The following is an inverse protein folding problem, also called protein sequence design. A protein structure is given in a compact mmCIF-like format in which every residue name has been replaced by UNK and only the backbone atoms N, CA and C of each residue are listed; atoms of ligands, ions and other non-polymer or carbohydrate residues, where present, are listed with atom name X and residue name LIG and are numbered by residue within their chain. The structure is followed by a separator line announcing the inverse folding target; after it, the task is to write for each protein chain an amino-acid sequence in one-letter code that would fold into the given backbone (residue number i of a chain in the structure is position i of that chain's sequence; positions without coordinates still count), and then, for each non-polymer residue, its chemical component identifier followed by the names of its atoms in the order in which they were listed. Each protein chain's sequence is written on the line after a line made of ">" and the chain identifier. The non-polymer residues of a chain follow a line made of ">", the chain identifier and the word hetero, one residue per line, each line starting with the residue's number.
data_IF_022518387144
#
_entry.id   IF_022518387144
#
_cell.length_a   1.000
_cell.length_b   1.000
_cell.length_c   1.000
_cell.angle_alpha   90.00
_cell.angle_beta   90.00
_cell.angle_gamma   90.00
#
_symmetry.space_group_name_H-M   'P 1'
#
loop_
_entity.id
_entity.type
_entity.pdbx_description
1 polymer ?
#
# COMPACT_ATOMS: atom_id res chain seq x y z
N UNK A 1 39.25 9.12 37.23
CA UNK A 1 39.38 9.31 35.42
C UNK A 1 38.36 8.63 34.66
N UNK A 2 37.35 9.27 34.64
CA UNK A 2 35.96 8.60 34.10
C UNK A 2 36.42 8.97 32.18
N UNK A 3 36.97 7.69 31.29
CA UNK A 3 36.80 7.62 30.35
C UNK A 3 35.88 8.50 29.28
N UNK A 4 36.02 9.08 28.81
CA UNK A 4 35.03 9.79 27.52
C UNK A 4 34.86 8.81 26.42
N UNK A 5 33.68 8.08 26.89
CA UNK A 5 33.30 7.14 25.70
C UNK A 5 32.52 8.34 24.63
N UNK A 6 33.64 8.24 23.30
CA UNK A 6 33.33 8.89 22.02
C UNK A 6 31.96 9.07 22.06
N UNK A 7 30.92 9.82 22.32
CA UNK A 7 29.61 10.39 21.68
C UNK A 7 29.73 10.54 20.24
N UNK A 8 29.91 9.50 19.78
CA UNK A 8 29.29 9.34 18.43
C UNK A 8 28.29 9.96 18.17
N UNK A 9 27.98 11.00 17.03
CA UNK A 9 26.81 11.95 17.15
C UNK A 9 25.99 10.92 16.38
N UNK A 10 24.72 10.47 16.84
CA UNK A 10 23.36 9.21 16.22
C UNK A 10 22.97 10.20 14.81
N UNK A 11 23.63 9.31 13.54
CA UNK A 11 23.26 9.50 12.61
C UNK A 11 21.97 9.92 12.75
N UNK A 12 21.42 10.84 11.59
CA UNK A 12 19.99 11.43 11.34
C UNK A 12 19.87 11.12 10.07
N UNK A 13 18.16 11.12 9.84
CA UNK A 13 17.28 10.93 8.90
C UNK A 13 16.57 11.95 8.91
N UNK A 14 16.15 12.54 7.68
CA UNK A 14 15.06 13.20 7.48
C UNK A 14 13.69 12.34 6.80
N UNK A 15 12.80 11.85 6.61
CA UNK A 15 12.05 11.13 6.00
C UNK A 15 10.38 12.31 5.90
N UNK A 16 10.25 11.51 4.45
CA UNK A 16 8.90 12.67 3.90
C UNK A 16 8.05 11.87 3.48
N UNK A 17 6.84 11.73 3.92
CA UNK A 17 5.39 11.25 3.82
C UNK A 17 5.26 10.34 5.05
N UNK A 18 4.17 10.51 5.46
CA UNK A 18 3.31 9.80 6.49
C UNK A 18 2.69 8.20 6.65
N UNK A 19 2.94 8.32 5.67
CA UNK A 19 2.20 6.88 4.82
C UNK A 19 2.98 5.23 5.29
N UNK A 20 2.55 4.58 4.51
CA UNK A 20 2.71 2.83 4.96
C UNK A 20 5.03 2.81 4.73
N UNK A 21 5.08 3.42 3.75
CA UNK A 21 6.62 3.40 3.58
C UNK A 21 7.28 4.55 4.56
N UNK A 22 7.06 5.70 4.65
CA UNK A 22 7.88 6.53 5.53
C UNK A 22 7.93 6.24 7.27
N UNK A 23 6.52 5.82 7.55
CA UNK A 23 6.05 5.24 9.17
C UNK A 23 6.96 4.12 9.23
N UNK A 24 7.17 3.23 8.26
CA UNK A 24 8.05 1.54 8.35
C UNK A 24 9.40 2.24 8.61
N UNK A 25 9.72 2.85 7.64
CA UNK A 25 11.03 3.29 7.50
C UNK A 25 11.81 4.36 8.61
N UNK A 26 10.86 5.22 9.42
CA UNK A 26 11.15 5.91 10.63
C UNK A 26 11.00 5.09 11.62
N UNK A 27 9.96 4.13 12.25
CA UNK A 27 10.36 2.76 13.26
C UNK A 27 11.34 2.04 13.00
N UNK A 28 11.89 1.76 12.03
CA UNK A 28 12.96 0.46 11.60
C UNK A 28 14.31 1.38 11.50
N UNK A 29 14.49 3.01 11.58
CA UNK A 29 15.37 3.23 11.63
C UNK A 29 15.91 3.79 13.23
N UNK A 30 14.70 4.48 13.61
CA UNK A 30 14.79 4.64 15.14
C UNK A 30 15.31 3.43 16.05
N UNK A 31 14.67 2.04 16.09
CA UNK A 31 14.83 1.35 16.58
C UNK A 31 16.24 0.82 16.28
N UNK A 32 17.01 1.01 15.47
CA UNK A 32 18.44 0.88 14.91
C UNK A 32 19.36 2.26 15.54
N UNK A 33 18.51 3.15 16.15
CA UNK A 33 19.55 3.98 17.05
C UNK A 33 19.46 5.18 15.95
N UNK A 34 19.01 5.43 15.08
CA UNK A 34 18.82 6.71 14.07
C UNK A 34 18.35 7.81 14.89
N UNK A 35 18.89 9.23 14.47
CA UNK A 35 17.54 10.23 15.04
C UNK A 35 17.21 10.00 13.42
N UNK A 36 15.35 10.63 14.37
CA UNK A 36 14.44 10.65 13.16
C UNK A 36 13.61 11.97 13.89
N UNK A 37 13.31 12.38 11.71
CA UNK A 37 12.08 13.26 11.99
C UNK A 37 11.37 13.16 10.06
N UNK A 38 10.50 12.96 10.52
CA UNK A 38 9.27 12.52 9.45
C UNK A 38 8.38 13.60 9.23
N UNK A 39 8.38 14.10 8.03
CA UNK A 39 7.69 15.16 7.11
C UNK A 39 6.22 14.59 6.61
N UNK A 40 5.14 15.20 7.39
CA UNK A 40 3.80 15.00 6.19
C UNK A 40 3.37 16.45 6.26
N UNK A 41 3.10 16.34 4.74
CA UNK A 41 2.89 17.95 4.90
C UNK A 41 1.13 17.96 4.64
N UNK A 42 0.69 16.84 4.79
CA UNK A 42 -1.03 17.50 5.66
C UNK A 42 -0.94 17.79 7.16
N UNK A 43 -2.37 18.53 7.51
CA UNK A 43 -2.17 18.44 9.44
C UNK A 43 -2.50 17.44 10.07
N UNK A 44 -2.59 16.11 9.26
CA UNK A 44 -2.96 15.05 10.26
C UNK A 44 -2.45 13.78 9.60
N UNK A 45 -2.50 12.70 10.01
CA UNK A 45 -2.07 11.74 9.58
C UNK A 45 -3.27 10.97 8.82
N UNK A 46 -3.47 11.33 7.60
CA UNK A 46 -5.18 11.12 6.80
C UNK A 46 -4.19 10.00 5.58
N UNK A 47 -4.66 8.78 5.44
CA UNK A 47 -4.21 8.10 4.52
C UNK A 47 -5.63 7.99 3.64
N UNK A 48 -5.20 8.07 2.02
CA UNK A 48 -6.44 7.87 1.50
C UNK A 48 -6.50 6.96 1.19
N UNK A 49 -8.06 6.37 1.20
CA UNK A 49 -8.05 4.98 0.86
C UNK A 49 -9.04 4.42 2.54
N UNK A 50 -9.84 3.39 2.37
CA UNK A 50 -10.93 3.20 3.48
C UNK A 50 -10.09 2.18 4.22
N UNK A 51 -10.20 0.73 3.43
CA UNK A 51 -9.93 -0.33 4.03
C UNK A 51 -8.27 -0.89 3.00
N UNK A 52 -8.18 -2.12 3.76
CA UNK A 52 -6.81 -2.86 2.95
C UNK A 52 -6.67 -3.73 3.56
N UNK A 53 -5.62 -5.14 2.40
CA UNK A 53 -4.88 -6.26 2.81
C UNK A 53 -4.05 -5.84 3.66
N UNK A 54 -3.87 -6.62 4.61
CA UNK A 54 -2.46 -6.92 4.74
C UNK A 54 -2.36 -8.40 5.11
N UNK A 55 -1.35 -8.61 4.24
CA UNK A 55 -0.69 -10.53 4.17
C UNK A 55 0.71 -10.26 4.93
N UNK A 56 0.91 -11.95 5.73
CA UNK A 56 1.66 -12.32 5.80
C UNK A 56 3.23 -11.49 5.84
N UNK A 57 3.88 -11.53 4.74
CA UNK A 57 5.01 -10.63 4.35
C UNK A 57 4.72 -8.77 5.76
N UNK A 58 3.69 -8.36 5.06
CA UNK A 58 3.28 -7.15 5.81
C UNK A 58 2.91 -7.25 7.71
N UNK A 59 2.28 -7.93 7.88
CA UNK A 59 2.58 -8.77 9.32
C UNK A 59 3.70 -8.45 10.18
N UNK A 60 4.69 -9.39 9.20
CA UNK A 60 5.70 -9.71 9.84
C UNK A 60 6.40 -8.46 10.09
N UNK A 61 5.80 -7.66 9.30
CA UNK A 61 7.10 -5.95 9.40
C UNK A 61 6.34 -5.36 10.71
N UNK A 62 5.21 -4.85 10.58
CA UNK A 62 4.07 -5.11 11.76
C UNK A 62 4.79 -5.54 13.14
N UNK A 63 4.98 -6.53 13.25
CA UNK A 63 5.65 -7.54 14.55
C UNK A 63 6.89 -6.51 15.01
N UNK A 64 7.73 -6.41 13.64
CA UNK A 64 9.22 -5.87 13.99
C UNK A 64 9.04 -4.57 14.02
N UNK A 65 8.10 -4.06 13.72
CA UNK A 65 7.90 -2.44 14.55
C UNK A 65 7.41 -2.27 15.57
N UNK A 66 6.59 -3.31 15.97
CA UNK A 66 5.96 -3.39 17.36
C UNK A 66 4.34 -2.72 16.81
N UNK A 67 4.30 -2.68 15.95
CA UNK A 67 2.95 -2.38 15.85
C UNK A 67 1.57 -3.05 15.38
N UNK A 68 1.90 -4.65 15.32
CA UNK A 68 1.04 -5.55 14.87
C UNK A 68 -0.59 -5.62 15.90
N UNK A 69 -0.49 -5.91 16.97
CA UNK A 69 -1.67 -5.76 17.78
C UNK A 69 -2.52 -4.98 17.92
N UNK A 70 -1.92 -3.76 17.35
CA UNK A 70 -3.48 -2.50 17.48
C UNK A 70 -3.37 -2.36 16.16
N UNK A 71 -2.78 -2.71 14.79
CA UNK A 71 -3.02 -2.51 13.35
C UNK A 71 -4.09 -3.79 13.08
N UNK A 72 -4.49 -4.77 13.81
CA UNK A 72 -5.41 -5.83 13.24
C UNK A 72 -6.24 -6.18 14.57
N UNK A 73 -6.49 -5.24 15.42
CA UNK A 73 -7.35 -5.55 16.45
C UNK A 73 -8.76 -5.18 16.15
N UNK A 74 -9.49 -6.16 16.08
CA UNK A 74 -10.65 -6.11 15.43
C UNK A 74 -10.68 -6.45 14.30
N UNK A 75 -9.87 -6.63 13.45
CA UNK A 75 -9.87 -6.61 11.77
C UNK A 75 -9.95 -7.94 11.63
N UNK A 76 -11.31 -8.66 10.87
CA UNK A 76 -11.18 -10.07 10.68
C UNK A 76 -10.36 -10.63 9.52
N UNK A 77 -10.21 -11.56 9.80
CA UNK A 77 -9.59 -12.97 8.99
C UNK A 77 -9.77 -13.11 8.01
N UNK A 78 -9.15 -12.42 6.92
CA UNK A 78 -9.76 -12.74 5.18
C UNK A 78 -9.39 -14.11 4.71
N UNK A 79 -9.85 -15.09 4.91
CA UNK A 79 -9.76 -16.29 4.68
C UNK A 79 -10.26 -16.84 3.06
N UNK A 80 -11.40 -16.42 2.67
CA UNK A 80 -12.02 -16.32 1.50
C UNK A 80 -12.14 -15.08 0.41
N UNK A 81 -11.74 -15.35 -0.84
CA UNK A 81 -12.38 -14.71 -1.91
C UNK A 81 -13.08 -15.48 -3.03
N UNK A 82 -13.74 -14.35 -3.34
CA UNK A 82 -14.94 -14.67 -4.30
C UNK A 82 -14.84 -13.98 -5.79
N UNK A 83 -15.00 -14.44 -6.88
CA UNK A 83 -15.21 -13.65 -8.08
C UNK A 83 -16.41 -14.03 -8.47
N UNK A 84 -17.47 -13.37 -8.39
CA UNK A 84 -18.56 -13.35 -9.28
C UNK A 84 -18.97 -12.54 -10.43
N UNK A 85 -19.84 -12.99 -11.39
CA UNK A 85 -20.19 -12.28 -12.55
C UNK A 85 -21.05 -11.23 -12.03
N UNK A 86 -21.85 -10.39 -13.70
CA UNK A 86 -22.95 -9.85 -13.51
C UNK A 86 -24.45 -10.48 -13.26
N UNK A 87 -24.66 -12.08 -12.73
CA UNK A 87 -26.02 -12.95 -12.78
C UNK A 87 -25.49 -13.47 -11.31
N UNK A 88 -24.44 -12.91 -10.31
CA UNK A 88 -23.86 -13.26 -8.98
C UNK A 88 -23.23 -14.95 -9.50
N UNK A 89 -22.92 -15.24 -10.46
CA UNK A 89 -22.43 -16.64 -10.63
C UNK A 89 -21.10 -17.24 -10.00
N UNK A 90 -20.59 -17.45 -9.40
CA UNK A 90 -19.22 -17.77 -9.15
C UNK A 90 -18.46 -17.94 -10.09
N UNK A 91 -17.53 -17.48 -10.36
CA UNK A 91 -16.33 -17.41 -11.11
C UNK A 91 -15.02 -18.20 -10.72
N UNK A 92 -14.93 -18.13 -9.67
CA UNK A 92 -13.85 -18.92 -8.80
C UNK A 92 -14.01 -18.63 -7.56
N UNK A 93 -13.10 -19.26 -6.66
CA UNK A 93 -13.16 -19.23 -5.11
C UNK A 93 -11.54 -19.29 -4.78
N UNK A 94 -10.82 -18.22 -4.25
CA UNK A 94 -9.48 -19.09 -3.26
C UNK A 94 -9.77 -18.46 -2.10
N UNK A 95 -9.31 -19.54 -1.36
CA UNK A 95 -8.88 -20.24 -0.23
C UNK A 95 -7.71 -19.98 0.15
N UNK A 96 -7.35 -19.10 1.37
CA UNK A 96 -5.57 -18.85 1.94
C UNK A 96 -5.71 -20.03 2.66
N UNK A 97 -4.39 -20.52 2.36
CA UNK A 97 -3.90 -21.07 3.40
C UNK A 97 -3.62 -21.25 4.85
N UNK A 98 -4.36 -22.21 5.61
CA UNK A 98 -4.86 -21.36 7.08
C UNK A 98 -3.10 -20.72 8.11
N UNK A 99 -2.28 -21.71 7.48
CA UNK A 99 -0.92 -21.06 8.30
C UNK A 99 -0.58 -19.89 7.67
N UNK A 100 -1.15 -19.31 6.61
CA UNK A 100 -1.04 -17.95 5.97
C UNK A 100 -1.86 -17.12 6.86
N UNK A 101 -1.31 -15.57 7.53
CA UNK A 101 -2.14 -14.45 8.20
C UNK A 101 -2.55 -13.50 6.46
N UNK A 102 -4.18 -13.19 6.35
CA UNK A 102 -3.98 -11.94 6.05
C UNK A 102 -5.29 -11.75 6.71
N UNK A 103 -5.29 -10.30 6.89
CA UNK A 103 -6.16 -9.49 7.55
C UNK A 103 -6.72 -8.26 6.08
N UNK A 104 -8.10 -8.23 6.35
CA UNK A 104 -8.21 -6.84 5.90
C UNK A 104 -8.77 -6.12 6.85
N UNK A 105 -8.24 -4.80 6.79
CA UNK A 105 -7.95 -3.71 8.25
C UNK A 105 -8.46 -2.45 7.24
N UNK A 106 -8.84 -1.40 8.64
CA UNK A 106 -9.23 -0.48 8.74
C UNK A 106 -7.76 0.63 8.33
N UNK A 107 -7.41 0.99 7.19
CA UNK A 107 -6.14 1.68 6.95
C UNK A 107 -5.66 2.67 7.46
N UNK A 108 -6.14 3.79 8.45
CA UNK A 108 -6.30 4.34 9.42
C UNK A 108 -5.29 4.33 10.53
N UNK A 109 -6.40 2.69 10.74
CA UNK A 109 -5.60 1.63 12.28
C UNK A 109 -4.34 1.38 12.20
N UNK A 110 -3.78 1.30 10.98
CA UNK A 110 -2.42 0.44 10.87
C UNK A 110 -1.94 1.85 10.62
N UNK A 111 -1.89 2.74 10.21
CA UNK A 111 -0.72 4.43 9.87
C UNK A 111 -0.94 5.06 11.82
N UNK A 112 -1.83 4.86 12.16
CA UNK A 112 -1.95 5.10 13.65
C UNK A 112 -0.73 4.13 14.58
N UNK A 113 -1.21 2.61 14.21
CA UNK A 113 -0.28 1.89 15.49
C UNK A 113 1.23 2.48 14.62
N UNK A 114 1.49 2.39 13.26
CA UNK A 114 2.91 2.35 12.94
C UNK A 114 3.78 3.87 13.81
N UNK A 115 2.59 4.91 13.71
CA UNK A 115 2.91 6.24 13.65
C UNK A 115 3.26 6.29 15.69
N UNK A 116 2.50 5.87 16.60
CA UNK A 116 2.70 5.09 17.91
C UNK A 116 3.54 4.69 18.56
N UNK A 117 4.01 3.44 17.38
CA UNK A 117 5.34 2.79 17.92
C UNK A 117 6.83 3.76 17.48
N UNK A 118 6.59 4.37 15.94
CA UNK A 118 7.52 5.29 15.73
C UNK A 118 7.59 6.64 16.54
N UNK A 119 6.95 6.61 17.19
CA UNK A 119 7.02 7.87 18.70
C UNK A 119 7.60 7.57 19.77
N UNK A 120 6.78 6.34 20.31
CA UNK A 120 7.30 5.74 21.47
C UNK A 120 9.67 4.84 21.02
N UNK A 121 9.40 4.93 19.90
CA UNK A 121 11.04 4.71 19.66
C UNK A 121 11.72 6.42 19.07
N UNK A 122 10.93 6.78 19.15
CA UNK A 122 12.06 8.66 19.94
C UNK A 122 11.80 9.68 18.29
N UNK A 123 10.84 9.28 17.59
CA UNK A 123 10.51 9.65 15.87
C UNK A 123 10.25 11.02 16.18
N UNK A 124 10.34 12.02 15.89
CA UNK A 124 9.82 13.33 15.78
C UNK A 124 8.82 13.01 14.49
N UNK A 125 7.53 13.86 14.45
CA UNK A 125 6.46 13.54 13.27
C UNK A 125 5.65 14.73 13.34
N UNK A 126 6.42 15.84 12.52
CA UNK A 126 6.53 16.79 12.43
C UNK A 126 4.89 17.08 10.71
N UNK A 127 3.94 17.66 11.23
CA UNK A 127 2.69 17.48 10.74
C UNK A 127 2.63 19.17 10.18
N UNK A 128 2.18 19.44 8.87
CA UNK A 128 1.80 20.57 7.78
C UNK A 128 3.28 20.59 7.07
N UNK A 129 4.18 20.06 7.01
CA UNK A 129 5.73 19.66 6.85
C UNK A 129 5.24 19.41 5.31
N UNK A 130 5.96 19.92 4.13
CA UNK A 130 6.08 19.96 3.10
C UNK A 130 7.09 19.98 2.42
N UNK A 131 8.00 18.99 1.71
CA UNK A 131 9.06 18.86 1.36
C UNK A 131 8.97 18.72 0.08
N UNK A 132 10.15 19.79 -1.06
CA UNK A 132 9.66 19.96 -2.31
C UNK A 132 10.71 19.53 -2.93
N UNK A 133 11.97 19.15 -2.67
CA UNK A 133 13.21 19.01 -3.25
C UNK A 133 14.23 17.88 -2.00
N UNK A 134 15.03 17.12 -2.88
CA UNK A 134 16.73 16.64 -2.09
C UNK A 134 17.63 16.79 -3.11
N UNK A 135 18.63 17.08 -2.31
CA UNK A 135 19.95 16.96 -2.99
C UNK A 135 20.71 15.88 -2.92
N UNK A 136 21.85 14.80 -3.80
CA UNK A 136 22.33 13.95 -3.42
C UNK A 136 23.31 13.53 -2.07
N UNK A 137 23.35 14.93 -1.61
CA UNK A 137 24.62 15.22 -0.60
C UNK A 137 23.66 14.81 0.82
N UNK A 138 22.21 14.37 0.84
CA UNK A 138 21.59 14.31 1.85
C UNK A 138 21.02 15.77 2.12
N UNK A 139 20.71 16.99 1.74
CA UNK A 139 19.89 17.74 1.83
C UNK A 139 18.71 17.86 1.30
N UNK A 140 17.51 18.30 2.21
CA UNK A 140 16.24 18.23 2.13
C UNK A 140 15.46 19.77 1.97
N UNK A 141 14.87 19.92 0.92
CA UNK A 141 14.86 21.27 0.54
C UNK A 141 13.03 20.81 1.48
N UNK A 142 12.56 22.21 2.10
CA UNK A 142 11.10 22.25 2.51
C UNK A 142 10.50 23.42 1.46
N UNK A 143 9.41 23.11 1.44
CA UNK A 143 8.07 24.18 0.67
C UNK A 143 8.47 26.00 1.12
N UNK A 144 9.18 26.36 2.66
CA UNK A 144 8.92 27.35 3.16
C UNK A 144 10.58 27.61 3.10
N UNK A 145 11.07 27.37 2.33
CA UNK A 145 12.59 27.61 2.35
C UNK A 145 13.88 27.01 3.06
N UNK A 146 13.17 26.11 4.15
CA UNK A 146 14.57 25.86 4.73
C UNK A 146 14.96 24.48 4.67
N UNK A 147 15.99 24.40 4.42
CA UNK A 147 17.26 23.28 3.68
C UNK A 147 17.41 22.36 5.36
N UNK A 148 17.24 21.15 5.51
CA UNK A 148 17.60 20.31 6.08
C UNK A 148 18.99 19.11 6.01
N UNK A 149 19.91 19.27 6.74
CA UNK A 149 20.81 18.30 6.29
C UNK A 149 20.90 16.86 7.05
N UNK A 150 21.32 15.72 6.22
CA UNK A 150 20.72 14.82 7.25
C UNK A 150 21.88 14.05 6.73
N UNK A 151 22.26 12.62 7.60
CA UNK A 151 22.98 11.54 6.84
C UNK A 151 22.12 10.76 5.84
N UNK A 152 21.26 10.32 5.82
CA UNK A 152 19.83 9.82 5.03
C UNK A 152 18.99 10.50 4.78
N UNK A 153 18.26 11.07 3.42
CA UNK A 153 16.80 11.27 3.30
C UNK A 153 16.30 10.19 3.17
N UNK A 154 14.77 9.68 3.32
CA UNK A 154 13.83 8.70 2.37
C UNK A 154 12.72 9.33 2.36
N UNK A 155 12.37 9.52 1.06
CA UNK A 155 11.62 10.22 0.21
C UNK A 155 10.21 8.91 0.15
N UNK A 156 9.45 8.86 0.64
CA UNK A 156 8.45 7.82 0.88
C UNK A 156 6.79 8.55 0.94
N UNK A 157 6.96 10.19 -0.05
CA UNK A 157 5.67 11.00 -0.45
C UNK A 157 4.92 10.67 -1.19
N UNK A 158 4.85 9.76 -1.83
CA UNK A 158 3.76 8.61 -2.33
C UNK A 158 3.69 9.14 -4.17
N UNK A 159 2.74 8.49 -4.86
CA UNK A 159 2.76 8.78 -6.17
C UNK A 159 3.32 9.54 -7.41
N UNK A 160 3.28 11.16 -6.18
CA UNK A 160 3.24 12.64 -6.69
C UNK A 160 4.03 13.01 -6.49
N UNK A 161 5.61 12.10 -5.92
CA UNK A 161 6.66 12.16 -5.42
C UNK A 161 7.77 13.69 -5.68
N UNK A 162 7.39 14.52 -5.10
CA UNK A 162 7.97 15.95 -5.56
C UNK A 162 9.51 15.96 -5.15
N UNK A 163 10.35 14.90 -4.72
CA UNK A 163 11.59 14.65 -4.55
C UNK A 163 12.47 13.53 -4.62
N UNK A 164 11.40 12.58 -6.15
CA UNK A 164 11.75 11.55 -6.70
C UNK A 164 11.97 12.54 -8.29
N UNK A 165 11.16 13.73 -8.26
CA UNK A 165 11.28 14.13 -9.11
C UNK A 165 12.45 15.18 -9.46
N UNK A 166 12.48 15.77 -8.60
CA UNK A 166 14.01 16.62 -8.42
C UNK A 166 15.02 16.07 -8.79
N UNK A 167 15.21 14.68 -8.26
CA UNK A 167 16.01 13.78 -8.86
C UNK A 167 16.17 13.13 -10.14
N UNK A 168 15.49 13.54 -10.42
CA UNK A 168 15.27 12.88 -12.41
C UNK A 168 15.37 11.76 -12.16
N UNK A 169 14.66 10.52 -11.42
CA UNK A 169 14.57 9.29 -11.34
C UNK A 169 13.94 7.96 -11.88
N UNK A 170 12.76 8.50 -12.36
CA UNK A 170 11.83 8.57 -13.30
C UNK A 170 12.04 7.68 -14.50
N UNK A 171 12.13 6.41 -14.75
CA UNK A 171 12.36 5.65 -15.86
C UNK A 171 11.59 4.72 -16.78
N UNK A 172 10.34 4.85 -15.91
CA UNK A 172 8.85 5.25 -17.03
C UNK A 172 7.70 5.39 -15.92
N UNK A 173 6.92 6.62 -15.91
CA UNK A 173 5.57 6.22 -15.28
C UNK A 173 4.40 6.30 -16.27
N UNK A 174 3.19 6.04 -16.10
CA UNK A 174 2.50 5.60 -16.82
C UNK A 174 0.87 5.41 -16.12
N UNK A 175 -0.18 6.50 -16.42
CA UNK A 175 -1.09 6.04 -16.61
C UNK A 175 -1.97 4.28 -16.51
N UNK A 176 -2.77 4.28 -15.94
CA UNK A 176 -3.49 2.31 -15.75
C UNK A 176 -4.93 3.07 -17.09
N UNK A 177 -5.31 2.42 -17.51
CA UNK A 177 -6.64 2.32 -18.22
C UNK A 177 -7.95 2.32 -17.13
N UNK A 178 -7.47 1.54 -15.95
CA UNK A 178 -8.67 2.06 -15.10
C UNK A 178 -8.26 2.89 -13.49
N UNK A 179 -9.12 2.76 -12.89
CA UNK A 179 -9.10 3.68 -11.48
C UNK A 179 -10.19 3.30 -10.57
N UNK A 180 -10.38 3.35 -9.61
CA UNK A 180 -11.39 3.32 -8.19
C UNK A 180 -11.93 4.84 -7.66
N UNK A 181 -13.05 4.43 -7.06
CA UNK A 181 -13.80 5.18 -6.29
C UNK A 181 -14.05 4.28 -4.76
N UNK A 182 -13.51 4.71 -3.74
CA UNK A 182 -12.86 4.12 -2.33
C UNK A 182 -14.21 4.64 -1.37
N UNK A 183 -14.86 3.96 -0.62
CA UNK A 183 -15.43 4.52 0.55
C UNK A 183 -16.03 3.20 1.63
N UNK A 184 -16.11 3.86 2.64
CA UNK A 184 -16.81 3.11 3.59
C UNK A 184 -17.85 2.62 3.70
N UNK A 185 -18.67 1.47 4.32
CA UNK A 185 -20.24 1.98 4.85
C UNK A 185 -20.18 0.96 5.85
N UNK A 186 -21.83 0.89 6.77
CA UNK A 186 -21.70 0.22 8.57
C UNK A 186 -22.18 -1.22 7.85
N UNK A 187 -22.27 -2.15 8.31
CA UNK A 187 -22.55 -3.28 8.24
C UNK A 187 -23.58 -3.60 8.63
N UNK A 188 -24.91 -4.12 8.06
CA UNK A 188 -26.18 -4.52 8.61
C UNK A 188 -26.41 -5.07 9.76
N UNK A 189 -27.60 -5.76 10.29
CA UNK A 189 -27.57 -6.61 11.62
C UNK A 189 -27.22 -8.22 11.06
N UNK A 190 -27.75 -8.45 9.63
CA UNK A 190 -27.58 -9.50 8.71
C UNK A 190 -26.30 -10.11 8.41
N UNK A 191 -25.12 -8.99 7.81
CA UNK A 191 -23.91 -9.07 7.34
C UNK A 191 -22.93 -9.31 9.07
N UNK A 192 -23.51 -9.01 9.94
CA UNK A 192 -22.67 -8.82 10.84
C UNK A 192 -22.83 -10.85 11.62
N UNK A 193 -24.27 -10.82 11.84
CA UNK A 193 -24.36 -12.32 12.11
C UNK A 193 -24.08 -13.20 10.93
N UNK A 194 -23.59 -12.65 9.34
CA UNK A 194 -23.02 -14.17 8.93
C UNK A 194 -21.81 -14.78 9.50
N UNK A 195 -21.93 -16.27 9.18
CA UNK A 195 -20.51 -16.83 9.59
C UNK A 195 -19.25 -16.54 8.66
N UNK A 196 -19.60 -15.90 7.71
CA UNK A 196 -18.23 -15.61 6.91
C UNK A 196 -17.61 -14.57 6.58
N UNK A 197 -17.50 -13.91 8.03
CA UNK A 197 -17.55 -11.95 8.36
C UNK A 197 -16.73 -12.17 7.88
N UNK A 198 -15.73 -12.80 7.51
CA UNK A 198 -14.06 -12.54 6.36
C UNK A 198 -14.08 -12.94 5.04
N UNK A 199 -15.07 -13.04 4.32
CA UNK A 199 -14.89 -13.20 2.74
C UNK A 199 -15.21 -11.73 2.23
N UNK A 200 -14.24 -11.75 1.23
CA UNK A 200 -14.31 -10.88 0.11
C UNK A 200 -14.89 -11.45 -0.79
N UNK A 201 -15.81 -10.18 -1.53
CA UNK A 201 -16.51 -10.21 -2.48
C UNK A 201 -16.30 -9.60 -3.76
N UNK A 202 -15.70 -10.05 -5.27
CA UNK A 202 -15.72 -9.21 -6.31
C UNK A 202 -15.87 -9.65 -7.25
N UNK A 203 -17.19 -8.39 -7.29
CA UNK A 203 -18.16 -8.59 -8.22
C UNK A 203 -17.85 -7.97 -9.76
N UNK A 204 -18.33 -8.69 -11.03
CA UNK A 204 -17.73 -8.02 -12.54
C UNK A 204 -18.94 -8.04 -13.29
N UNK A 205 -19.07 -7.14 -13.67
CA UNK A 205 -19.97 -6.09 -14.81
C UNK A 205 -19.22 -5.29 -15.88
N UNK A 206 -18.85 -6.02 -17.04
CA UNK A 206 -18.29 -5.39 -18.00
C UNK A 206 -16.88 -5.19 -17.49
N UNK A 207 -16.56 -3.68 -17.68
CA UNK A 207 -15.29 -3.52 -16.99
C UNK A 207 -15.43 -2.69 -15.32
N UNK A 208 -16.52 -2.73 -14.94
CA UNK A 208 -16.95 -2.55 -13.52
C UNK A 208 -16.75 -3.39 -12.64
N UNK A 209 -15.65 -3.11 -11.54
CA UNK A 209 -15.94 -4.21 -10.36
C UNK A 209 -16.29 -3.10 -8.81
N UNK A 210 -17.57 -4.43 -8.27
CA UNK A 210 -17.52 -3.68 -6.97
C UNK A 210 -17.00 -4.86 -5.73
N UNK A 211 -15.94 -4.26 -5.17
CA UNK A 211 -15.37 -5.33 -4.28
C UNK A 211 -15.86 -4.90 -3.35
N UNK A 212 -16.35 -5.78 -2.54
CA UNK A 212 -17.07 -6.00 -0.81
C UNK A 212 -15.84 -6.51 -0.12
N UNK A 213 -15.38 -6.20 1.07
CA UNK A 213 -15.19 -6.63 1.96
C UNK A 213 -14.99 -5.99 3.21
N UNK A 214 -15.28 -6.94 4.22
CA UNK A 214 -15.53 -6.48 5.68
C UNK A 214 -13.98 -6.16 6.36
N UNK A 215 -13.99 -5.60 6.96
CA UNK A 215 -12.69 -4.72 7.98
C UNK A 215 -12.98 -4.37 9.18
N UNK A 216 -14.18 -4.42 9.53
CA UNK A 216 -14.28 -4.85 11.31
C UNK A 216 -15.62 -5.67 11.60
N UNK A 217 -15.88 -5.59 12.78
CA UNK A 217 -17.29 -6.17 12.63
C UNK A 217 -18.93 -5.01 12.80
N UNK A 218 -18.06 -3.96 12.44
CA UNK A 218 -18.98 -2.67 11.93
C UNK A 218 -19.11 -2.40 10.68
N UNK A 219 -18.01 -2.49 9.70
CA UNK A 219 -17.83 -1.63 8.81
C UNK A 219 -17.11 -2.65 7.43
N UNK A 220 -17.53 -2.35 6.36
CA UNK A 220 -17.17 -2.92 4.98
C UNK A 220 -16.39 -1.79 4.29
N UNK A 221 -15.24 -1.64 3.79
CA UNK A 221 -14.69 -1.21 2.81
C UNK A 221 -15.32 -1.82 1.16
N UNK A 222 -15.39 -1.29 0.24
CA UNK A 222 -16.15 -0.63 -0.79
C UNK A 222 -15.23 -0.04 -1.58
N UNK A 223 -14.83 -1.09 -3.21
CA UNK A 223 -13.91 -0.35 -4.41
C UNK A 223 -14.54 -0.20 -5.26
N UNK A 224 -15.26 0.69 -5.97
CA UNK A 224 -16.04 0.70 -7.17
C UNK A 224 -14.66 1.10 -8.08
N UNK A 225 -14.50 -0.25 -9.00
CA UNK A 225 -13.18 -0.28 -9.94
C UNK A 225 -14.23 -0.05 -11.60
N UNK A 226 -13.45 1.00 -12.57
CA UNK A 226 -14.22 1.07 -13.72
C UNK A 226 -12.79 1.51 -14.58
N UNK A 227 -13.32 1.19 -15.62
CA UNK A 227 -12.40 2.56 -16.81
C UNK A 227 -11.91 3.94 -16.96
N UNK A 228 -10.99 4.39 -17.07
CA UNK A 228 -11.20 5.81 -16.43
C UNK A 228 -11.88 6.61 -17.54
N UNK A 229 -12.31 6.45 -19.01
CA UNK A 229 -13.26 6.19 -20.31
C UNK A 229 -14.41 6.63 -19.55
N UNK A 230 -15.13 5.35 -17.97
CA UNK A 230 -16.33 5.65 -17.65
C UNK A 230 -16.64 6.76 -17.01
N UNK A 231 -17.21 7.66 -17.65
CA UNK A 231 -17.35 9.32 -16.84
C UNK A 231 -18.41 9.19 -15.73
N UNK A 232 -19.36 8.22 -16.29
CA UNK A 232 -20.41 8.00 -15.17
C UNK A 232 -19.82 7.57 -13.98
N UNK A 233 -19.27 6.01 -14.57
CA UNK A 233 -19.23 5.13 -13.13
C UNK A 233 -17.75 5.89 -12.38
N UNK A 234 -17.05 6.70 -12.62
CA UNK A 234 -16.11 7.33 -11.83
C UNK A 234 -16.47 8.61 -10.81
N UNK A 235 -18.00 9.04 -11.27
CA UNK A 235 -18.22 10.16 -10.48
C UNK A 235 -18.70 10.04 -8.46
N UNK A 236 -18.20 11.44 -8.08
CA UNK A 236 -18.31 11.48 -6.65
C UNK A 236 -19.50 12.80 -6.88
N UNK A 237 -20.51 12.69 -6.35
CA UNK A 237 -21.62 11.78 -5.56
C UNK A 237 -21.99 10.48 -6.99
N UNK A 238 -21.84 9.35 -6.06
CA UNK A 238 -21.99 8.31 -7.10
C UNK A 238 -23.44 8.22 -7.56
N UNK A 239 -23.27 8.19 -9.17
CA UNK A 239 -24.71 7.84 -9.93
C UNK A 239 -24.65 6.50 -9.70
N UNK A 240 -25.58 6.33 -8.46
CA UNK A 240 -26.26 4.69 -7.83
C UNK A 240 -26.98 4.07 -9.21
N UNK A 241 -27.87 4.91 -9.95
CA UNK A 241 -28.65 4.04 -10.62
C UNK A 241 -27.83 3.54 -11.73
N UNK A 242 -26.55 4.01 -12.39
CA UNK A 242 -25.99 3.44 -13.47
C UNK A 242 -25.03 2.11 -12.73
N UNK A 243 -24.79 1.86 -11.26
CA UNK A 243 -24.01 1.03 -10.86
C UNK A 243 -25.15 0.17 -10.77
N UNK A 244 -26.66 0.30 -10.12
CA UNK A 244 -27.55 -0.53 -10.17
C UNK A 244 -27.63 -1.60 -11.47
N UNK A 245 -27.81 -0.72 -12.79
CA UNK A 245 -27.88 -1.38 -13.92
C UNK A 245 -26.86 -2.24 -14.43
N UNK A 246 -25.68 -2.01 -13.60
CA UNK A 246 -24.83 -3.13 -14.46
C UNK A 246 -24.43 -4.24 -12.92
N UNK A 247 -24.82 -4.04 -11.46
CA UNK A 247 -24.98 -4.70 -10.33
C UNK A 247 -26.69 -5.03 -9.87
N UNK A 248 -27.59 -5.36 -10.73
CA UNK A 248 -29.05 -5.29 -10.37
C UNK A 248 -29.33 -5.86 -9.31
N UNK A 249 -28.67 -7.27 -8.83
CA UNK A 249 -28.34 -8.44 -7.91
C UNK A 249 -27.77 -7.42 -6.53
N UNK A 250 -27.33 -6.47 -6.55
CA UNK A 250 -26.28 -5.42 -5.64
C UNK A 250 -27.20 -4.47 -5.07
N UNK A 251 -28.58 -4.65 -5.70
CA UNK A 251 -29.33 -2.83 -5.52
C UNK A 251 -29.50 -2.19 -4.07
N UNK A 252 -29.67 -2.86 -3.29
CA UNK A 252 -29.57 -3.09 -2.01
C UNK A 252 -28.57 -2.30 -1.26
N UNK A 253 -27.32 -3.51 -1.65
CA UNK A 253 -25.90 -2.99 -1.12
C UNK A 253 -25.88 -1.41 -1.56
N UNK A 254 -25.79 -1.38 -3.02
CA UNK A 254 -25.56 -0.11 -3.83
C UNK A 254 -26.18 1.48 -3.26
N UNK A 255 -27.50 1.12 -2.62
CA UNK A 255 -28.45 2.06 -1.80
C UNK A 255 -27.95 2.46 -0.94
N UNK A 256 -26.79 1.98 -0.27
CA UNK A 256 -25.86 1.90 1.20
C UNK A 256 -24.88 3.07 0.90
N UNK A 257 -24.41 3.16 -0.37
CA UNK A 257 -23.15 3.75 -0.57
C UNK A 257 -23.38 5.28 -0.06
N UNK A 258 -21.86 5.81 0.48
CA UNK A 258 -21.97 7.39 0.36
C UNK A 258 -21.14 8.10 -0.71
N UNK A 259 -21.25 9.29 -0.02
CA UNK A 259 -20.77 10.39 -1.32
C UNK A 259 -19.52 10.91 -0.47
N UNK A 260 -18.75 10.38 -0.24
CA UNK A 260 -17.64 10.73 0.94
C UNK A 260 -16.08 10.13 0.14
N UNK A 261 -16.49 9.38 -1.50
CA UNK A 261 -15.22 8.94 -1.95
C UNK A 261 -14.51 9.48 -2.64
N UNK A 262 -13.33 9.13 -3.01
CA UNK A 262 -12.53 9.75 -4.05
C UNK A 262 -12.23 9.27 -5.43
N UNK A 263 -12.44 9.83 -6.73
CA UNK A 263 -11.83 8.56 -7.86
C UNK A 263 -10.16 9.01 -7.60
N UNK A 264 -9.20 7.82 -7.79
CA UNK A 264 -7.93 7.57 -8.36
C UNK A 264 -7.44 6.76 -9.40
N UNK A 265 -7.00 7.51 -10.26
CA UNK A 265 -7.02 6.75 -11.28
C UNK A 265 -5.82 5.58 -11.16
N UNK A 266 -5.08 4.50 -11.06
CA UNK A 266 -4.02 3.43 -10.79
C UNK A 266 -2.88 4.29 -12.06
N UNK A 267 -1.68 4.01 -11.41
CA UNK A 267 -0.34 4.27 -12.82
C UNK A 267 0.92 3.06 -12.11
N UNK A 268 1.40 3.17 -13.08
CA UNK A 268 3.09 2.28 -13.12
C UNK A 268 3.67 3.48 -12.65
N UNK A 269 4.36 3.51 -11.50
CA UNK A 269 6.03 4.33 -12.15
C UNK A 269 6.98 2.83 -11.84
N UNK A 270 8.33 3.30 -12.59
CA UNK A 270 9.63 2.12 -12.23
C UNK A 270 10.35 3.62 -12.23
N UNK A 271 11.55 3.33 -11.46
CA UNK A 271 12.65 4.30 -11.37
C UNK A 271 14.42 3.40 -12.21
N UNK A 272 14.64 4.44 -12.49
CA UNK A 272 16.30 4.25 -13.16
C UNK A 272 17.10 3.34 -11.81
N UNK A 273 16.74 3.96 -10.91
CA UNK A 273 17.58 3.75 -9.23
C UNK A 273 16.57 4.41 -7.79
N UNK A 274 15.83 3.08 -7.12
CA UNK A 274 15.49 3.53 -6.10
C UNK A 274 16.74 4.59 -4.83
N UNK A 275 17.68 5.07 -5.58
CA UNK A 275 18.54 6.11 -4.60
C UNK A 275 19.32 6.96 -5.46
N UNK A 276 19.75 7.91 -5.12
CA UNK A 276 20.35 8.86 -5.04
C UNK A 276 21.50 9.73 -4.47
N UNK A 277 22.54 8.90 -4.45
CA UNK A 277 23.75 9.72 -2.90
C UNK A 277 22.87 9.32 -2.07
N UNK A 278 22.90 10.09 -1.25
CA UNK A 278 22.30 9.87 0.40
C UNK A 278 20.55 10.14 0.32
N UNK A 279 20.38 9.71 -1.03
CA UNK A 279 18.32 9.91 -0.65
C UNK A 279 18.19 8.83 -0.86
N UNK A 280 17.02 7.97 -0.45
CA UNK A 280 16.72 6.97 -1.25
C UNK A 280 15.11 6.80 -1.16
N UNK A 281 14.16 6.27 -2.68
CA UNK A 281 13.04 6.47 -2.62
C UNK A 281 12.07 5.29 -2.36
N UNK A 282 11.01 5.05 -1.82
CA UNK A 282 10.24 3.99 -0.96
C UNK A 282 8.65 4.05 -1.44
N UNK A 283 8.43 3.22 -1.48
CA UNK A 283 6.63 3.39 -1.62
C UNK A 283 6.31 3.37 -3.17
N UNK A 284 5.05 3.85 -2.96
CA UNK A 284 4.22 4.32 -4.21
C UNK A 284 5.54 5.41 -4.84
N UNK A 285 5.98 6.26 -4.25
CA UNK A 285 6.88 6.91 -4.94
C UNK A 285 8.25 6.46 -5.66
N UNK A 286 8.23 5.41 -5.48
CA UNK A 286 9.27 4.07 -6.20
C UNK A 286 8.82 3.21 -7.29
N UNK A 287 7.43 2.82 -7.10
CA UNK A 287 7.53 1.33 -7.27
C UNK A 287 5.46 1.30 -7.41
N UNK A 288 5.34 2.46 -8.03
CA UNK A 288 3.14 2.25 -7.77
C UNK A 288 3.19 1.54 -8.37
N UNK A 289 1.75 0.57 -8.12
CA UNK A 289 1.29 -0.29 -8.72
C UNK A 289 0.16 -0.22 -8.35
N UNK A 290 -1.10 -1.04 -10.30
CA UNK A 290 -2.49 -1.23 -9.33
C UNK A 290 -2.88 -2.32 -8.17
N UNK A 291 -3.91 -1.77 -7.60
CA UNK A 291 -4.18 -2.58 -6.25
C UNK A 291 -5.02 -3.92 -6.48
N UNK A 292 -4.61 -4.70 -7.48
CA UNK A 292 -4.91 -5.77 -8.18
C UNK A 292 -4.83 -7.41 -7.11
N UNK A 293 -3.59 -7.02 -6.54
CA UNK A 293 -2.79 -8.26 -5.84
C UNK A 293 -2.71 -7.65 -4.64
N UNK A 294 -3.72 -6.75 -3.98
CA UNK A 294 -3.20 -5.99 -2.71
C UNK A 294 -2.05 -5.62 -1.71
N UNK A 295 -0.31 -5.53 -2.74
CA UNK A 295 0.44 -6.00 -2.42
C UNK A 295 1.48 -4.57 -2.31
N UNK A 296 0.51 -2.98 -2.30
CA UNK A 296 1.63 -2.12 -2.74
C UNK A 296 2.49 -1.31 -1.62
N UNK A 297 1.17 -1.44 0.01
CA UNK A 297 1.56 -1.04 1.34
C UNK A 297 2.85 -2.14 1.64
N UNK A 298 1.95 -3.79 1.64
CA UNK A 298 3.38 -4.90 1.42
C UNK A 298 4.54 -4.40 1.20
N UNK A 299 4.90 -4.38 0.17
CA UNK A 299 5.90 -3.97 -0.56
C UNK A 299 6.70 -2.77 -0.01
N UNK A 300 5.75 -1.79 0.63
CA UNK A 300 6.44 -0.15 0.79
C UNK A 300 7.09 -0.68 2.41
N UNK A 301 6.50 -1.34 2.63
CA UNK A 301 6.89 -1.46 4.54
C UNK A 301 8.33 -2.69 4.11
N UNK A 302 8.22 -3.80 3.06
CA UNK A 302 9.15 -4.55 3.51
C UNK A 302 10.19 -3.72 2.93
N UNK A 303 10.35 -2.77 2.09
CA UNK A 303 11.39 -2.33 1.40
C UNK A 303 11.55 -1.05 2.15
N UNK A 304 11.28 -0.84 3.42
CA UNK A 304 11.54 0.25 4.75
C UNK A 304 11.86 -0.58 5.59
N UNK A 305 11.71 -1.59 5.89
CA UNK A 305 12.62 -2.64 7.03
C UNK A 305 14.15 -3.01 6.43
N UNK A 306 13.91 -3.57 5.02
CA UNK A 306 15.32 -3.73 4.65
C UNK A 306 16.08 -2.99 4.62
N UNK A 307 15.41 -1.74 4.01
CA UNK A 307 16.56 -0.44 4.26
C UNK A 307 17.22 0.12 5.17
N UNK A 308 16.73 -0.47 6.07
CA UNK A 308 16.99 -0.05 7.92
C UNK A 308 17.81 -1.16 7.78
N UNK A 309 17.71 -2.18 7.45
CA UNK A 309 18.81 -3.71 7.61
C UNK A 309 19.87 -3.85 7.25
N UNK A 310 19.83 -3.09 6.23
CA UNK A 310 21.34 -2.94 5.14
C UNK A 310 21.92 -1.72 5.57
N UNK A 311 21.34 -0.65 6.61
CA UNK A 311 22.19 0.32 6.62
C UNK A 311 22.45 0.38 8.15
N UNK A 312 22.48 -0.64 8.57
CA UNK A 312 23.08 -1.63 10.28
C UNK A 312 23.92 -2.28 9.87
N UNK A 313 24.05 -2.80 8.79
CA UNK A 313 24.91 -4.05 8.56
C UNK A 313 26.28 -3.63 7.56
N UNK A 314 25.85 -2.62 6.48
CA UNK A 314 27.20 -2.07 5.51
C UNK A 314 27.90 -1.53 6.14
N UNK A 315 29.30 -1.23 6.16
CA UNK A 315 30.09 -0.38 6.33
C UNK A 315 29.95 1.34 5.99
N UNK A 316 29.60 1.47 4.41
CA UNK A 316 29.04 2.47 4.00
C UNK A 316 27.75 2.95 3.20
N UNK A 317 27.21 3.89 3.13
CA UNK A 317 25.99 4.34 2.99
C UNK A 317 25.67 4.00 1.47
N UNK A 318 26.47 3.72 0.49
CA UNK A 318 26.57 4.03 -0.84
C UNK A 318 26.20 2.15 -1.34
N UNK A 319 27.13 1.26 -0.69
CA UNK A 319 27.40 0.17 -0.48
C UNK A 319 26.08 -0.36 -0.06
N UNK A 320 25.29 0.17 1.04
CA UNK A 320 24.39 -0.40 1.74
C UNK A 320 23.23 -0.21 0.49
N UNK A 321 22.69 1.00 0.82
CA UNK A 321 21.89 1.27 -0.97
C UNK A 321 21.15 1.06 -1.82
N UNK A 322 22.93 0.16 -2.87
CA UNK A 322 23.13 -0.47 -3.43
C UNK A 322 22.48 -1.83 -2.99
N UNK A 323 23.19 -2.64 -2.66
CA UNK A 323 22.91 -3.81 -2.16
C UNK A 323 21.66 -3.93 -1.58
N UNK A 324 20.61 -3.09 -0.74
CA UNK A 324 19.47 -2.98 -0.42
C UNK A 324 18.26 -2.78 -1.80
N UNK A 325 18.54 -2.45 -2.95
CA UNK A 325 18.01 -2.09 -4.33
C UNK A 325 18.20 -3.07 -5.13
N UNK A 326 19.52 -3.94 -5.00
CA UNK A 326 19.73 -5.10 -5.59
C UNK A 326 19.03 -6.69 -5.14
N UNK A 327 18.78 -6.51 -3.95
CA UNK A 327 18.32 -7.83 -3.37
C UNK A 327 16.60 -7.53 -3.07
N UNK A 328 16.17 -6.17 -3.23
CA UNK A 328 14.98 -6.01 -2.44
C UNK A 328 13.88 -5.77 -4.15
N UNK A 329 14.10 -5.13 -4.86
CA UNK A 329 13.90 -4.52 -6.17
C UNK A 329 13.49 -5.88 -7.14
N UNK A 330 13.67 -7.25 -7.09
CA UNK A 330 12.81 -8.34 -8.15
C UNK A 330 12.23 -8.40 -7.78
N UNK A 331 11.68 -8.81 -6.37
CA UNK A 331 10.43 -8.64 -5.73
C UNK A 331 9.66 -7.93 -6.14
N UNK A 332 9.90 -6.96 -5.47
CA UNK A 332 8.99 -5.63 -6.38
C UNK A 332 8.73 -5.53 -7.84
N UNK A 333 9.28 -5.75 -8.85
CA UNK A 333 9.17 -5.53 -9.76
C UNK A 333 8.58 -6.92 -10.30
N UNK A 334 8.59 -7.85 -9.68
CA UNK A 334 7.43 -8.94 -9.78
C UNK A 334 6.67 -9.00 -9.45
N UNK A 335 6.08 -8.12 -8.59
CA UNK A 335 4.90 -7.78 -7.82
C UNK A 335 3.92 -7.04 -8.53
N UNK A 336 4.92 -5.74 -9.62
CA UNK A 336 3.98 -4.71 -10.34
C UNK A 336 3.99 -5.35 -11.41
N UNK A 337 4.64 -6.28 -11.90
CA UNK A 337 4.36 -7.14 -13.11
C UNK A 337 3.16 -7.86 -13.74
N UNK A 338 3.11 -8.96 -12.18
CA UNK A 338 1.61 -9.70 -11.81
C UNK A 338 0.65 -8.92 -11.53
N UNK A 339 0.78 -7.84 -11.20
CA UNK A 339 -0.67 -6.60 -10.99
C UNK A 339 -0.97 -5.90 -11.86
N UNK A 340 -0.27 -5.63 -12.78
CA UNK A 340 -0.65 -4.99 -14.05
C UNK A 340 -1.23 -6.26 -14.98
N UNK A 341 -0.70 -7.06 -14.98
CA UNK A 341 -1.28 -8.38 -15.53
C UNK A 341 -2.52 -8.59 -15.43
N UNK A 342 -2.67 -9.13 -14.20
CA UNK A 342 -4.21 -8.83 -13.71
C UNK A 342 -5.36 -7.89 -13.59
N UNK A 343 -4.42 -6.80 -13.91
CA UNK A 343 -5.47 -6.11 -14.33
C UNK A 343 -6.44 -5.93 -16.17
N UNK A 344 -5.19 -6.79 -16.87
CA UNK A 344 -5.56 -6.66 -18.22
C UNK A 344 -7.48 -7.36 -18.59
N UNK A 345 -7.23 -7.76 -17.78
CA UNK A 345 -9.15 -8.45 -18.15
C UNK A 345 -9.92 -7.27 -17.77
N UNK A 346 -9.72 -6.08 -17.13
CA UNK A 346 -10.71 -5.15 -17.27
C UNK A 346 -10.89 -4.79 -18.51
N UNK A 347 -10.08 -4.51 -19.59
CA UNK A 347 -10.43 -4.16 -20.80
C UNK A 347 -10.55 -4.97 -22.28
N UNK A 348 -11.02 -6.44 -21.53
CA UNK A 348 -11.17 -7.45 -22.31
C UNK A 348 -13.22 -7.70 -22.38
N UNK A 349 -12.94 -7.96 -23.66
CA UNK A 349 -14.98 -8.44 -23.83
C UNK A 349 -15.03 -9.59 -22.91
N UNK A 350 -16.59 -9.44 -22.60
CA UNK A 350 -17.00 -10.57 -21.54
C UNK A 350 -16.85 -11.81 -21.34
N UNK A 351 -16.72 -12.47 -22.69
CA UNK A 351 -16.67 -13.99 -22.62
C UNK A 351 -15.23 -14.55 -22.69
N UNK A 352 -14.23 -13.20 -22.92
CA UNK A 352 -12.38 -13.66 -22.63
C UNK A 352 -12.13 -13.36 -21.35
N UNK A 353 -12.62 -12.53 -20.71
CA UNK A 353 -12.62 -12.22 -19.35
C UNK A 353 -13.18 -12.72 -18.62
N UNK A 354 -14.21 -14.09 -18.62
CA UNK A 354 -14.64 -15.04 -17.64
C UNK A 354 -14.05 -16.05 -18.09
N UNK A 355 -13.83 -16.85 -18.88
CA UNK A 355 -12.86 -17.64 -19.38
C UNK A 355 -11.38 -17.53 -18.61
N UNK A 356 -10.93 -16.72 -18.71
CA UNK A 356 -9.09 -15.89 -18.20
C UNK A 356 -9.55 -16.29 -16.73
N UNK A 357 -10.37 -15.48 -16.27
CA UNK A 357 -10.64 -15.24 -14.29
C UNK A 357 -11.05 -16.77 -13.81
N UNK A 358 -11.82 -17.61 -14.67
CA UNK A 358 -12.21 -19.16 -14.23
C UNK A 358 -10.55 -20.22 -14.24
N UNK A 359 -10.04 -19.90 -15.45
CA UNK A 359 -9.00 -20.58 -15.57
C UNK A 359 -7.98 -20.13 -14.83
N UNK A 360 -7.54 -18.77 -14.21
CA UNK A 360 -6.86 -18.22 -13.71
C UNK A 360 -6.88 -18.68 -12.30
N UNK A 361 -7.68 -18.87 -11.46
CA UNK A 361 -8.43 -19.31 -10.22
C UNK A 361 -8.06 -20.55 -10.16
N UNK A 362 -7.80 -21.46 -11.44
CA UNK A 362 -7.78 -23.27 -11.08
C UNK A 362 -5.84 -23.05 -11.49
N UNK A 363 -5.36 -22.14 -12.00
CA UNK A 363 -4.13 -22.71 -12.06
C UNK A 363 -3.34 -22.78 -10.78
N UNK A 364 -2.58 -23.47 -10.65
CA UNK A 364 -1.84 -23.58 -9.06
C UNK A 364 -0.38 -23.21 -10.00
N UNK A 365 0.06 -22.76 -10.84
CA UNK A 365 1.31 -21.41 -11.41
C UNK A 365 0.72 -20.47 -11.63
N UNK A 366 -0.93 -20.04 -11.24
CA UNK A 366 -1.00 -18.20 -11.67
C UNK A 366 -0.62 -17.60 -10.26
N UNK A 367 -1.91 -18.80 -9.09
CA UNK A 367 -1.90 -18.82 -8.05
C UNK A 367 -0.42 -18.19 -6.89
N UNK A 368 0.44 -19.50 -7.15
CA UNK A 368 1.49 -19.39 -6.93
C UNK A 368 2.25 -17.60 -7.21
N UNK A 369 2.45 -17.42 -8.74
CA UNK A 369 2.86 -15.80 -9.40
C UNK A 369 1.71 -14.77 -8.02
N UNK A 370 0.43 -14.83 -8.41
CA UNK A 370 -0.13 -13.81 -7.24
C UNK A 370 0.42 -13.95 -5.70
N UNK A 371 0.55 -14.83 -5.10
CA UNK A 371 0.99 -15.28 -3.87
C UNK A 371 2.20 -14.96 -3.35
N UNK A 372 3.27 -15.04 -4.68
CA UNK A 372 4.74 -15.23 -4.00
C UNK A 372 5.26 -14.17 -3.18
N UNK A 373 4.65 -12.93 -3.80
CA UNK A 373 5.04 -12.05 -2.49
C UNK A 373 4.53 -11.67 -0.83
N UNK A 374 2.95 -12.12 -1.15
CA UNK A 374 2.38 -12.19 0.30
C UNK A 374 3.25 -12.88 1.16
N UNK A 375 4.00 -14.56 0.53
CA UNK A 375 4.50 -15.61 1.01
C UNK A 375 5.93 -14.87 1.71
N UNK A 376 6.24 -13.98 1.25
CA UNK A 376 8.03 -13.62 0.98
C UNK A 376 8.27 -13.57 2.70
N UNK A 377 9.17 -13.88 3.20
CA UNK A 377 9.61 -13.74 4.59
C UNK A 377 10.30 -12.25 4.40
N UNK A 378 9.80 -11.06 4.97
CA UNK A 378 11.04 -9.94 4.69
C UNK A 378 12.19 -10.00 5.55
N UNK A 379 13.34 -9.12 4.30
CA UNK A 379 14.40 -8.89 5.15
C UNK A 379 14.61 -8.13 6.69
N UNK A 380 15.20 -8.60 7.13
CA UNK A 380 15.15 -7.90 8.64
C UNK A 380 14.46 -8.41 9.80
N UNK A 381 13.05 -9.48 9.34
CA UNK A 381 12.21 -9.99 10.11
C UNK A 381 12.57 -10.88 10.88
#
# INVERSE_FOLDING_TARGET
>A
MTTRKDMQSKRHAEIVGGGFAGLAAAGALAQKGWSVRLHERSPELRPTGAGIYIYENGLRVLEKLGAYDEAVKGAPFAHTREMRDEQNRVLSVHRWDPSKRVFSVVRQRVINAMADEARKNGVEIVLGSEAVAATPDGELIMADGRRLKADLVVAGDGINSKIRDSLNLIAKRRPLPDGAVRIMIDRTPQERAASDGGTTIENWSGSRRILYTPVSDTEVYIALTMLHSDEVGRRVPIERASWKQSFPHLSDLIDRFVDNGQYGRFEYIRLKSWSAGRVAILGDAAHALPPNIGQGAGCSMMNALSLAWYLDREKDMATALRTWETNERPMTEHTQRISVFLGLPTTWPTPMRRAFLTLAGKSKWMVAQRTKTARHIPTGT
#
